data_IF_822815811231
#
_entry.id   IF_822815811231
#
_cell.length_a   1.000
_cell.length_b   1.000
_cell.length_c   1.000
_cell.angle_alpha   90.00
_cell.angle_beta   90.00
_cell.angle_gamma   90.00
#
_symmetry.space_group_name_H-M   'P 1'
#
loop_
_entity.id
_entity.type
_entity.pdbx_description
1 polymer ?
#
# COMPACT_ATOMS: atom_id res chain seq x y z
N UNK A 1 10.45 -6.30 -14.73
CA UNK A 1 9.67 -8.41 -14.80
C UNK A 1 11.35 -8.94 -15.22
N UNK A 2 11.93 -9.40 -14.49
CA UNK A 2 13.03 -10.63 -14.00
C UNK A 2 13.15 -11.56 -15.11
N UNK A 3 14.43 -12.02 -15.63
CA UNK A 3 14.62 -13.53 -15.45
C UNK A 3 15.02 -14.28 -14.85
N UNK A 4 15.26 -15.40 -14.82
CA UNK A 4 15.66 -16.62 -14.02
C UNK A 4 17.08 -16.67 -13.16
N UNK A 5 18.10 -15.31 -13.79
CA UNK A 5 18.88 -14.82 -12.97
C UNK A 5 19.07 -13.69 -12.32
N UNK A 6 17.41 -13.54 -12.14
CA UNK A 6 17.57 -12.46 -11.16
C UNK A 6 17.35 -10.41 -12.34
N UNK A 7 17.90 -10.76 -13.06
CA UNK A 7 18.43 -9.35 -14.01
C UNK A 7 16.73 -8.71 -14.66
N UNK A 8 16.42 -7.44 -14.64
CA UNK A 8 15.76 -6.89 -15.25
C UNK A 8 16.07 -6.87 -16.67
N UNK A 9 14.66 -7.53 -17.45
CA UNK A 9 14.31 -8.06 -18.93
C UNK A 9 13.15 -6.81 -18.55
N UNK A 10 12.53 -6.51 -18.51
CA UNK A 10 11.85 -4.56 -18.76
C UNK A 10 11.20 -4.38 -17.72
N UNK A 11 10.94 -2.79 -17.60
CA UNK A 11 10.58 -2.20 -16.82
C UNK A 11 9.31 -1.48 -17.13
N UNK A 12 7.91 -0.73 -16.72
CA UNK A 12 7.11 -0.20 -16.88
C UNK A 12 6.70 0.50 -15.12
N UNK A 13 6.39 1.50 -14.92
CA UNK A 13 6.20 2.32 -13.80
C UNK A 13 5.22 3.43 -14.43
N UNK A 14 4.18 4.02 -13.12
CA UNK A 14 3.09 5.16 -13.59
C UNK A 14 3.52 5.65 -11.57
N UNK A 15 3.07 7.14 -12.02
CA UNK A 15 3.03 8.04 -10.57
C UNK A 15 1.64 7.72 -10.26
N UNK A 16 1.17 7.34 -9.01
CA UNK A 16 0.14 7.08 -8.62
C UNK A 16 -0.09 8.64 -7.76
N UNK A 17 -1.57 9.55 -8.48
CA UNK A 17 -1.94 10.35 -8.22
C UNK A 17 -2.43 10.18 -6.66
N UNK A 18 -1.55 11.60 -5.61
CA UNK A 18 -2.18 11.64 -4.46
C UNK A 18 -3.41 12.36 -4.11
N UNK A 19 -4.04 11.95 -3.47
CA UNK A 19 -5.33 12.59 -3.03
C UNK A 19 -5.22 13.48 -1.60
N UNK A 20 -5.40 14.95 -1.42
CA UNK A 20 -5.29 15.73 -0.12
C UNK A 20 -6.45 16.59 -0.18
N UNK A 21 -8.31 15.62 0.98
CA UNK A 21 -8.86 15.97 1.04
C UNK A 21 -8.92 17.34 2.16
N UNK A 22 -8.34 17.43 2.84
CA UNK A 22 -7.87 18.14 4.24
C UNK A 22 -6.55 18.26 4.13
N UNK A 23 -5.88 19.31 5.22
CA UNK A 23 -4.49 19.60 5.75
C UNK A 23 -4.25 18.07 6.63
N UNK A 24 -2.85 17.46 5.91
CA UNK A 24 -2.41 16.56 6.53
C UNK A 24 -3.11 15.19 5.90
N UNK A 25 -4.06 14.89 5.48
CA UNK A 25 -4.93 13.92 5.21
C UNK A 25 -4.34 13.83 3.35
N UNK A 26 -4.37 12.47 3.61
CA UNK A 26 -3.59 11.54 2.12
C UNK A 26 -4.67 9.92 1.53
N UNK A 27 -4.90 10.48 0.76
CA UNK A 27 -5.80 9.19 0.33
C UNK A 27 -4.68 9.05 -1.13
N UNK A 28 -5.41 7.70 -1.42
CA UNK A 28 -5.06 6.99 -3.12
C UNK A 28 -6.47 6.69 -3.81
N UNK A 29 -6.99 6.81 -5.09
CA UNK A 29 -7.47 6.01 -5.25
C UNK A 29 -7.56 4.84 -5.64
N UNK A 30 -8.00 3.51 -5.04
CA UNK A 30 -7.70 2.34 -4.65
C UNK A 30 -8.70 1.52 -6.59
N UNK A 31 -8.94 2.16 -6.91
CA UNK A 31 -9.98 1.08 -8.60
C UNK A 31 -8.42 2.03 -9.96
N UNK A 32 -7.92 3.26 -9.05
CA UNK A 32 -6.66 4.00 -9.99
C UNK A 32 -5.39 3.09 -10.02
N UNK A 33 -4.74 2.56 -8.77
CA UNK A 33 -4.14 1.69 -8.27
C UNK A 33 -4.00 0.38 -8.93
N UNK A 34 -5.55 -0.21 -9.15
CA UNK A 34 -5.58 -1.55 -9.68
C UNK A 34 -5.51 -0.98 -11.44
N UNK A 35 -5.51 -0.15 -11.89
CA UNK A 35 -5.87 -0.28 -13.50
C UNK A 35 -4.15 0.17 -13.71
N UNK A 36 -3.57 1.14 -13.50
CA UNK A 36 -2.44 1.54 -13.00
C UNK A 36 -1.14 -0.11 -13.33
N UNK A 37 -1.48 -1.04 -12.13
CA UNK A 37 -0.89 -1.96 -11.77
C UNK A 37 -0.85 -2.89 -12.81
N UNK A 38 -2.00 -3.34 -13.42
CA UNK A 38 -2.74 -3.50 -14.78
C UNK A 38 -1.83 -3.37 -15.99
N UNK A 39 -2.12 -1.76 -15.95
CA UNK A 39 -1.80 -1.47 -17.40
C UNK A 39 -0.05 -1.55 -17.56
N UNK A 40 0.75 -0.76 -16.14
CA UNK A 40 2.28 -1.54 -16.21
C UNK A 40 2.85 -3.51 -16.36
N UNK A 41 1.80 -4.03 -15.86
CA UNK A 41 2.55 -5.38 -16.39
C UNK A 41 2.04 -5.77 -17.61
N UNK A 42 1.06 -4.90 -18.56
CA UNK A 42 0.68 -5.27 -20.28
C UNK A 42 1.84 -4.49 -20.26
N UNK A 43 2.49 -3.74 -20.37
CA UNK A 43 3.25 -2.64 -20.84
C UNK A 43 4.68 -3.31 -20.48
N UNK A 44 4.97 -3.81 -19.61
CA UNK A 44 6.10 -4.56 -19.31
C UNK A 44 6.64 -5.72 -20.42
N UNK A 45 5.59 -6.43 -20.56
CA UNK A 45 5.44 -7.77 -20.77
C UNK A 45 5.68 -7.28 -23.00
N UNK A 46 5.38 -6.45 -23.22
CA UNK A 46 5.02 -5.85 -24.75
C UNK A 46 6.48 -5.48 -24.85
N UNK A 47 6.79 -4.10 -23.87
CA UNK A 47 8.09 -4.20 -23.74
C UNK A 47 9.28 -5.07 -23.70
N UNK A 48 9.45 -6.07 -23.35
CA UNK A 48 9.73 -7.24 -23.50
C UNK A 48 10.29 -7.99 -24.73
N UNK A 49 8.83 -7.68 -25.89
CA UNK A 49 8.80 -8.88 -26.48
C UNK A 49 7.88 -10.17 -26.09
N UNK A 50 7.46 -10.12 -24.74
CA UNK A 50 7.14 -11.83 -24.90
C UNK A 50 5.82 -11.75 -24.47
N UNK A 51 5.13 -12.93 -24.51
CA UNK A 51 3.67 -12.83 -24.32
C UNK A 51 3.11 -13.45 -22.84
N UNK A 52 2.12 -13.40 -22.32
CA UNK A 52 1.07 -13.62 -20.91
C UNK A 52 1.60 -15.07 -20.80
N UNK A 53 1.85 -16.16 -21.76
CA UNK A 53 2.16 -17.50 -21.33
C UNK A 53 3.89 -17.62 -21.06
N UNK A 54 4.66 -16.61 -21.64
CA UNK A 54 6.06 -16.87 -20.88
C UNK A 54 6.22 -16.10 -20.07
N UNK A 55 5.12 -16.20 -18.85
CA UNK A 55 5.04 -15.64 -17.88
C UNK A 55 5.50 -16.54 -16.17
N UNK A 56 6.37 -17.52 -16.07
CA UNK A 56 6.48 -18.36 -15.04
C UNK A 56 5.48 -18.16 -13.64
N UNK A 57 5.93 -16.67 -13.08
CA UNK A 57 5.33 -16.33 -11.87
C UNK A 57 4.98 -14.68 -11.81
N UNK A 58 4.18 -14.87 -10.60
CA UNK A 58 4.09 -13.27 -10.32
C UNK A 58 4.24 -13.12 -9.08
N UNK A 59 5.26 -11.92 -8.44
CA UNK A 59 5.27 -11.43 -7.19
C UNK A 59 4.49 -10.30 -6.81
N UNK A 60 4.51 -10.35 -6.02
CA UNK A 60 2.95 -8.88 -5.31
C UNK A 60 4.07 -8.66 -3.82
N UNK A 61 3.99 -7.26 -4.22
CA UNK A 61 4.10 -6.70 -2.57
C UNK A 61 2.87 -5.83 -2.50
N UNK A 62 2.80 -5.59 -0.89
CA UNK A 62 1.63 -4.29 -0.97
C UNK A 62 2.30 -3.10 -0.10
N UNK A 63 1.70 -2.03 -1.01
CA UNK A 63 1.64 -0.88 0.16
C UNK A 63 1.12 -1.09 1.61
N UNK A 64 2.27 -1.37 2.92
CA UNK A 64 1.74 -1.90 3.74
C UNK A 64 1.07 -0.34 4.52
N UNK A 65 0.31 -0.35 5.63
CA UNK A 65 -0.43 0.28 6.01
C UNK A 65 -1.60 0.89 5.53
N UNK A 66 -1.91 0.66 4.58
CA UNK A 66 -2.94 1.31 3.49
C UNK A 66 -4.20 0.27 3.44
N UNK A 67 -5.35 0.96 3.84
CA UNK A 67 -6.52 0.36 4.56
C UNK A 67 -7.52 0.63 2.96
N UNK A 68 -7.73 -0.39 2.41
CA UNK A 68 -9.33 -0.81 1.48
C UNK A 68 -10.38 -1.16 2.08
N UNK A 69 -11.34 -0.77 2.08
CA UNK A 69 -12.60 -1.35 2.12
C UNK A 69 -13.74 -1.61 1.14
N UNK A 70 -14.28 -2.36 0.35
CA UNK A 70 -14.63 -2.67 -0.62
C UNK A 70 -16.33 -3.79 -0.63
N UNK A 71 -17.04 -3.33 -1.85
CA UNK A 71 -18.24 -4.20 -1.53
C UNK A 71 -18.23 -5.68 -2.25
N UNK A 72 -18.05 -6.73 -1.60
CA UNK A 72 -17.44 -8.07 -1.85
C UNK A 72 -18.19 -8.40 -2.95
N UNK A 73 -19.64 -7.91 -3.15
CA UNK A 73 -20.49 -8.02 -4.19
C UNK A 73 -20.24 -7.80 -5.75
N UNK A 74 -19.59 -5.98 -5.50
CA UNK A 74 -19.38 -5.32 -7.03
C UNK A 74 -18.09 -5.12 -7.29
N UNK A 75 -16.93 -5.72 -6.02
CA UNK A 75 -15.74 -5.07 -6.20
C UNK A 75 -15.45 -3.69 -6.00
N UNK A 76 -16.00 -2.96 -5.87
CA UNK A 76 -15.89 -1.42 -5.41
C UNK A 76 -15.47 -1.12 -4.37
N UNK A 77 -14.26 0.14 -4.10
CA UNK A 77 -14.23 0.71 -3.04
C UNK A 77 -15.30 1.32 -2.39
N UNK A 78 -15.41 1.20 -1.12
CA UNK A 78 -16.64 1.91 -0.47
C UNK A 78 -16.17 3.64 -0.34
N UNK A 79 -14.70 3.46 -0.66
CA UNK A 79 -13.66 4.96 -0.12
C UNK A 79 -12.98 4.69 -0.90
N UNK A 80 -12.23 5.93 -0.79
CA UNK A 80 -10.43 6.19 -0.80
C UNK A 80 -9.29 5.26 -0.28
N UNK A 81 -8.93 4.73 -0.26
CA UNK A 81 -7.65 4.19 0.20
C UNK A 81 -6.94 5.20 1.30
N UNK A 82 -7.07 4.98 3.16
CA UNK A 82 -6.17 5.99 3.58
C UNK A 82 -5.33 5.26 3.85
N UNK A 83 -4.02 5.94 3.59
CA UNK A 83 -2.63 5.35 3.22
C UNK A 83 -1.87 6.17 4.31
N UNK A 84 -0.62 5.65 4.44
CA UNK A 84 0.24 5.24 5.42
C UNK A 84 0.82 6.93 6.29
N UNK A 85 0.68 7.85 4.79
CA UNK A 85 0.80 9.46 5.37
C UNK A 85 0.09 10.02 5.84
N UNK A 86 -0.99 9.58 6.17
CA UNK A 86 -2.14 10.22 6.32
C UNK A 86 -2.00 10.43 8.32
N UNK A 87 -2.42 11.87 8.37
CA UNK A 87 -2.20 11.91 10.07
C UNK A 87 -3.39 12.32 10.40
N UNK A 88 -4.73 11.52 9.88
CA UNK A 88 -6.50 12.39 10.30
C UNK A 88 -6.35 11.50 11.66
N UNK A 89 -5.47 10.80 11.83
CA UNK A 89 -5.47 9.52 13.63
C UNK A 89 -4.94 10.29 14.60
N UNK A 90 -4.32 11.35 14.49
CA UNK A 90 -3.25 11.91 15.28
C UNK A 90 -4.29 12.38 16.37
N UNK A 91 -5.51 13.35 16.33
CA UNK A 91 -6.25 13.56 17.58
C UNK A 91 -6.71 12.10 18.27
N UNK A 92 -7.00 11.08 18.02
CA UNK A 92 -6.76 9.87 18.71
C UNK A 92 -5.97 9.46 19.77
N UNK A 93 -4.73 9.50 18.46
CA UNK A 93 -2.98 8.80 19.14
C UNK A 93 -2.59 9.39 20.51
N UNK A 94 -3.28 11.42 20.07
CA UNK A 94 -2.77 12.30 21.03
C UNK A 94 -3.50 11.73 22.57
N UNK A 95 -5.11 11.61 22.34
CA UNK A 95 -5.87 11.01 23.17
C UNK A 95 -5.54 9.92 24.22
N UNK A 96 -4.69 8.97 23.80
CA UNK A 96 -4.59 7.42 23.97
C UNK A 96 -3.60 7.66 24.55
N UNK A 97 -2.04 8.74 24.32
CA UNK A 97 -1.21 8.77 24.74
C UNK A 97 -0.94 9.86 26.09
N UNK A 98 -2.18 10.42 26.25
CA UNK A 98 -3.09 11.22 27.46
C UNK A 98 -3.11 10.40 28.51
N UNK A 99 -3.62 9.08 28.15
CA UNK A 99 -4.37 8.32 29.27
C UNK A 99 -3.26 7.30 28.98
N UNK A 100 -2.08 7.50 28.76
CA UNK A 100 -0.73 6.84 29.64
C UNK A 100 -0.79 5.38 28.79
N UNK A 101 -1.88 5.38 27.59
CA UNK A 101 -1.88 3.48 27.36
C UNK A 101 -0.76 3.06 26.03
N UNK A 102 0.09 4.43 26.20
CA UNK A 102 1.41 4.11 25.59
C UNK A 102 2.53 2.43 25.22
N UNK A 103 2.70 2.68 27.02
CA UNK A 103 3.18 1.41 27.40
C UNK A 103 2.66 0.02 27.10
N UNK A 104 1.42 0.01 27.19
CA UNK A 104 0.14 -1.00 27.30
C UNK A 104 0.05 -1.71 26.09
N UNK A 105 -0.11 -0.68 24.82
CA UNK A 105 -0.40 -0.76 23.96
C UNK A 105 0.96 -1.72 23.16
N UNK A 106 2.36 -0.82 23.18
CA UNK A 106 3.59 -1.36 23.29
C UNK A 106 3.73 -2.14 23.33
N UNK A 107 3.61 -2.65 24.44
CA UNK A 107 3.94 -4.20 25.38
C UNK A 107 3.14 -5.19 24.69
N UNK A 108 1.94 -5.42 24.48
CA UNK A 108 0.89 -6.35 23.80
C UNK A 108 1.39 -6.14 22.33
N UNK A 109 1.50 -5.32 21.88
CA UNK A 109 1.42 -4.92 20.11
C UNK A 109 3.02 -4.79 19.83
N UNK A 110 4.03 -4.83 20.26
CA UNK A 110 5.22 -4.28 19.54
C UNK A 110 5.25 -2.90 19.36
N UNK A 111 4.42 -1.99 18.97
CA UNK A 111 4.10 -1.02 17.84
C UNK A 111 4.08 0.19 19.16
N UNK A 112 4.45 1.43 18.92
CA UNK A 112 4.30 2.72 19.27
C UNK A 112 2.65 3.06 19.36
N UNK A 113 2.27 4.35 19.75
CA UNK A 113 0.99 5.10 19.39
C UNK A 113 1.37 5.83 18.38
N UNK A 114 0.87 5.76 16.89
CA UNK A 114 0.74 6.72 16.08
C UNK A 114 -0.11 6.40 14.90
N UNK A 115 -0.08 7.47 14.05
CA UNK A 115 -1.37 7.81 13.29
C UNK A 115 -0.92 6.57 12.37
N UNK A 116 0.12 5.81 12.21
CA UNK A 116 0.72 4.81 11.16
C UNK A 116 1.94 4.06 12.05
N UNK A 117 1.63 2.77 11.79
CA UNK A 117 3.33 2.15 12.20
C UNK A 117 3.91 2.10 11.80
N UNK A 118 4.83 2.81 11.78
CA UNK A 118 6.36 3.45 11.31
C UNK A 118 7.38 2.72 12.09
N UNK A 119 6.89 2.06 12.22
CA UNK A 119 8.21 0.73 12.72
C UNK A 119 7.50 -0.89 13.64
N UNK A 120 6.68 -1.48 12.46
CA UNK A 120 6.68 -2.73 12.83
C UNK A 120 7.97 -3.23 12.04
N UNK A 121 9.10 -3.80 12.54
CA UNK A 121 10.27 -4.88 12.10
C UNK A 121 9.13 -5.69 11.48
N UNK A 122 9.48 -5.95 10.30
CA UNK A 122 8.79 -6.95 9.65
C UNK A 122 8.98 -8.57 10.15
N UNK A 123 8.34 -9.05 10.89
CA UNK A 123 8.77 -10.35 11.37
C UNK A 123 9.56 -11.63 10.94
N UNK A 124 10.02 -10.86 9.44
CA UNK A 124 10.51 -11.82 8.43
C UNK A 124 12.46 -10.84 8.28
N UNK A 125 12.43 -9.64 9.18
CA UNK A 125 13.95 -8.94 9.20
C UNK A 125 14.48 -9.11 10.06
#
# INVERSE_FOLDING_TARGET
MFDETGRIVSLAQRELPQIFPQPGWVEHNATTIWQDQLATAKEAIVKAGLKASDISGIGITNQRETTVVWNKKTGEPIYHAIVWQCRRTEPICAELRERGLEQTIQQKTGLRIDCLLYTSPSPRD
#
